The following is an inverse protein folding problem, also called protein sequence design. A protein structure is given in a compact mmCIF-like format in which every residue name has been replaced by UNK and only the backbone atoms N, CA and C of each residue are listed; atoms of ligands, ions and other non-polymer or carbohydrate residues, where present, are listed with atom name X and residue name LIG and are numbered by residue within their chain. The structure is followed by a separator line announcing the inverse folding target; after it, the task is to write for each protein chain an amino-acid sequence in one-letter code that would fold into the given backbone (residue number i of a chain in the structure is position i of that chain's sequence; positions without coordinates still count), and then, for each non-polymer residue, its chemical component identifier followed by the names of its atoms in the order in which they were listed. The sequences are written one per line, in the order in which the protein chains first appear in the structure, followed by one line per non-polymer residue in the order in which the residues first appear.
data_IF_468774953828
#
_entry.id   IF_468774953828
#
_cell.length_a   1.000
_cell.length_b   1.000
_cell.length_c   1.000
_cell.angle_alpha   90.00
_cell.angle_beta   90.00
_cell.angle_gamma   90.00
#
_symmetry.space_group_name_H-M   'P 1'
#
loop_
_entity.id
_entity.type
_entity.pdbx_description
1 polymer ?
#
# COMPACT_ATOMS: atom_id res chain seq x y z
N UNK A 1 15.45 -23.85 2.96
CA UNK A 1 14.20 -22.93 2.61
C UNK A 1 13.33 -22.98 4.94
N UNK A 2 13.34 -21.67 5.02
CA UNK A 2 12.30 -21.53 6.38
C UNK A 2 10.73 -22.27 6.20
N UNK A 3 10.48 -22.64 6.78
CA UNK A 3 9.15 -23.40 6.66
C UNK A 3 7.94 -22.52 6.28
N UNK A 4 8.00 -20.96 6.15
CA UNK A 4 7.15 -20.49 5.88
C UNK A 4 7.34 -19.24 4.23
N UNK A 5 8.62 -20.33 3.53
CA UNK A 5 8.54 -19.62 2.20
C UNK A 5 7.92 -20.56 1.37
N UNK A 6 7.24 -20.01 0.39
CA UNK A 6 6.96 -20.53 -0.70
C UNK A 6 7.32 -20.05 -1.83
N UNK A 7 7.41 -21.09 -3.06
CA UNK A 7 7.62 -20.38 -4.57
C UNK A 7 6.64 -21.00 -5.36
N UNK A 8 6.01 -19.92 -5.87
CA UNK A 8 4.75 -19.98 -6.91
C UNK A 8 4.85 -19.75 -8.22
N UNK A 9 4.72 -20.83 -8.76
CA UNK A 9 5.33 -20.94 -10.18
C UNK A 9 4.20 -19.81 -11.16
N UNK A 10 4.32 -18.93 -11.71
CA UNK A 10 4.03 -18.65 -12.84
C UNK A 10 4.75 -18.98 -14.32
N UNK A 11 4.05 -18.42 -15.66
CA UNK A 11 4.06 -18.72 -16.80
C UNK A 11 5.28 -17.73 -16.87
N UNK A 12 5.80 -16.38 -16.40
CA UNK A 12 6.61 -15.70 -16.77
C UNK A 12 7.78 -15.66 -15.30
N UNK A 13 7.85 -16.75 -14.62
CA UNK A 13 8.88 -17.30 -14.09
C UNK A 13 8.27 -17.63 -12.27
N UNK A 14 9.62 -17.75 -11.11
CA UNK A 14 9.01 -18.04 -9.87
C UNK A 14 8.60 -16.44 -9.34
N UNK A 15 7.31 -16.87 -7.92
CA UNK A 15 7.08 -15.27 -7.89
C UNK A 15 7.30 -16.39 -5.77
N UNK A 16 8.54 -15.08 -4.95
CA UNK A 16 8.35 -15.72 -3.52
C UNK A 16 7.08 -15.04 -2.85
N UNK A 17 6.16 -16.23 -1.66
CA UNK A 17 5.55 -15.75 -1.00
C UNK A 17 6.19 -16.49 0.34
N UNK A 18 5.53 -15.97 1.09
CA UNK A 18 6.07 -15.24 2.53
C UNK A 18 4.56 -15.84 3.44
N UNK A 19 4.75 -17.15 4.40
CA UNK A 19 3.38 -17.18 5.42
C UNK A 19 3.65 -16.26 6.68
N UNK A 20 3.07 -15.59 7.01
CA UNK A 20 2.88 -14.80 8.43
C UNK A 20 1.52 -15.60 8.89
N UNK A 21 2.21 -15.92 10.21
CA UNK A 21 0.76 -16.37 10.94
C UNK A 21 0.75 -15.78 12.33
N UNK A 22 -0.11 -15.34 13.11
CA UNK A 22 -0.08 -14.38 14.00
C UNK A 22 0.83 -13.08 14.68
N UNK A 23 1.08 -12.19 13.05
CA UNK A 23 2.23 -11.40 13.00
C UNK A 23 1.27 -10.13 14.05
N UNK A 24 2.15 -9.34 14.94
CA UNK A 24 1.41 -8.25 15.53
C UNK A 24 2.15 -7.41 14.25
N UNK A 25 0.39 -6.90 13.66
CA UNK A 25 0.86 -5.35 12.90
C UNK A 25 -0.16 -4.35 13.38
N UNK A 26 0.17 -2.79 12.62
CA UNK A 26 -0.19 -1.65 13.27
C UNK A 26 -1.32 -0.85 11.86
N UNK A 27 -2.07 -0.21 12.29
CA UNK A 27 -2.79 0.47 11.40
C UNK A 27 -3.40 1.98 11.42
N UNK A 28 -3.00 2.95 11.22
CA UNK A 28 -4.02 4.23 11.30
C UNK A 28 -4.90 4.02 10.40
N UNK A 29 -6.10 3.97 11.13
CA UNK A 29 -7.31 4.13 10.45
C UNK A 29 -8.63 5.36 11.16
N UNK A 30 -9.69 5.10 10.41
CA UNK A 30 -10.49 5.96 11.03
C UNK A 30 -11.79 5.56 12.20
N UNK A 31 -11.72 5.92 12.97
CA UNK A 31 -12.86 5.71 14.49
C UNK A 31 -13.70 5.93 14.03
N UNK A 32 -15.05 4.84 14.20
CA UNK A 32 -14.98 3.66 15.24
C UNK A 32 -13.99 2.61 15.04
N UNK A 33 -13.85 2.53 14.08
CA UNK A 33 -13.44 1.04 14.06
C UNK A 33 -12.19 1.55 12.75
N UNK A 34 -11.35 1.32 13.02
CA UNK A 34 -9.86 1.43 12.06
C UNK A 34 -9.76 -0.06 11.40
N UNK A 35 -10.16 -0.81 11.29
CA UNK A 35 -10.04 -2.04 10.84
C UNK A 35 -11.03 -2.20 9.56
N UNK A 36 -11.56 -1.35 9.50
CA UNK A 36 -13.05 -1.75 8.40
C UNK A 36 -12.70 -1.44 7.36
N UNK A 37 -12.66 -1.60 6.34
CA UNK A 37 -12.33 -1.70 5.26
C UNK A 37 -13.20 -0.37 4.61
N UNK A 38 -12.11 0.68 3.68
CA UNK A 38 -12.42 1.92 3.30
C UNK A 38 -14.18 1.58 2.12
N UNK A 39 -15.25 2.37 3.03
CA UNK A 39 -16.25 2.21 2.41
C UNK A 39 -16.21 2.29 0.61
N UNK A 40 -17.14 1.69 0.01
CA UNK A 40 -16.86 1.70 -1.69
C UNK A 40 -17.70 3.21 -2.13
N UNK A 41 -18.65 4.14 -1.26
CA UNK A 41 -18.78 5.82 -1.54
C UNK A 41 -17.37 6.59 -1.65
N UNK A 42 -16.17 5.98 -1.13
CA UNK A 42 -15.05 6.83 -0.90
C UNK A 42 -14.22 6.21 -2.37
N UNK A 43 -14.70 5.35 -3.18
CA UNK A 43 -14.36 5.22 -4.35
C UNK A 43 -14.69 6.15 -5.28
N UNK A 44 -13.53 6.34 -6.71
CA UNK A 44 -14.43 7.07 -7.82
C UNK A 44 -15.52 6.63 -8.49
N UNK A 45 -15.77 7.88 -9.43
CA UNK A 45 -17.20 6.90 -10.23
C UNK A 45 -17.06 5.95 -11.13
N UNK A 46 -15.60 4.97 -10.86
CA UNK A 46 -15.26 3.80 -11.69
C UNK A 46 -15.12 2.79 -9.98
N UNK A 47 -16.11 3.32 -9.43
CA UNK A 47 -15.26 2.16 -8.28
C UNK A 47 -13.75 1.71 -7.96
N UNK A 48 -12.99 2.87 -8.23
CA UNK A 48 -11.61 2.61 -7.46
C UNK A 48 -11.08 3.03 -6.75
N UNK A 49 -10.15 3.24 -6.16
CA UNK A 49 -9.30 3.69 -5.05
C UNK A 49 -8.15 3.88 -5.78
N UNK A 50 -7.33 4.87 -4.99
CA UNK A 50 -6.23 5.75 -5.42
C UNK A 50 -4.73 5.08 -4.91
N UNK A 51 -4.97 4.16 -3.74
CA UNK A 51 -4.09 3.39 -3.28
C UNK A 51 -2.59 2.45 -4.28
N UNK A 52 -1.26 2.21 -3.51
CA UNK A 52 -0.45 1.78 -4.55
C UNK A 52 -0.80 0.30 -4.88
N UNK A 53 -1.32 -0.22 -4.16
CA UNK A 53 -1.65 -1.97 -4.47
C UNK A 53 -3.58 -1.88 -4.38
N UNK A 54 -4.02 -1.21 -4.83
CA UNK A 54 -5.77 -0.83 -5.37
C UNK A 54 -5.49 -1.83 -6.00
N UNK A 55 -7.26 -2.11 -6.30
CA UNK A 55 -7.82 -3.09 -7.48
C UNK A 55 -7.79 -1.81 -9.00
N UNK A 56 -7.03 -1.84 -9.89
CA UNK A 56 -7.78 -1.13 -10.81
C UNK A 56 -8.86 -1.30 -11.98
N UNK A 57 -9.51 -2.53 -11.16
CA UNK A 57 -10.94 -2.87 -11.83
C UNK A 57 -12.09 -2.78 -10.87
N UNK A 58 -11.58 -1.90 -9.76
CA UNK A 58 -12.81 -2.02 -8.21
C UNK A 58 -14.01 -2.60 -7.93
N UNK A 59 -12.82 -4.04 -8.36
CA UNK A 59 -13.88 -5.44 -7.44
C UNK A 59 -13.39 -5.58 -5.85
N UNK A 60 -11.78 -5.20 -5.63
CA UNK A 60 -12.02 -5.40 -4.03
C UNK A 60 -10.95 -4.67 -3.41
N UNK A 61 -11.46 -4.56 -2.54
CA UNK A 61 -10.56 -3.38 -1.38
C UNK A 61 -9.06 -3.75 -0.91
N UNK A 62 -8.70 -2.65 -0.59
CA UNK A 62 -7.25 -2.82 0.19
C UNK A 62 -7.20 -2.76 1.58
N UNK A 63 -6.30 -3.15 2.53
CA UNK A 63 -6.39 -2.53 3.49
C UNK A 63 -4.63 -2.48 3.59
N UNK A 64 -4.08 -1.33 4.24
CA UNK A 64 -2.89 -1.03 4.38
C UNK A 64 -2.44 -0.97 5.57
N UNK A 65 -0.93 -2.29 6.52
CA UNK A 65 -0.64 -2.09 7.77
C UNK A 65 0.62 -2.25 7.76
N UNK A 66 1.55 -2.01 9.18
CA UNK A 66 2.99 -1.82 9.04
C UNK A 66 2.85 -2.89 10.03
N UNK A 67 4.52 -3.35 10.15
CA UNK A 67 5.16 -3.89 11.41
C UNK A 67 5.24 -3.35 12.48
N UNK A 68 5.01 -1.80 12.18
CA UNK A 68 4.90 -1.04 13.68
C UNK A 68 4.74 0.23 13.62
N UNK A 69 3.85 1.03 14.70
CA UNK A 69 3.09 2.45 14.70
C UNK A 69 3.96 3.38 13.73
N UNK A 70 5.44 3.18 13.75
CA UNK A 70 6.11 4.56 13.38
C UNK A 70 5.98 4.06 11.97
N UNK A 71 6.18 2.83 11.09
CA UNK A 71 6.10 2.39 9.94
C UNK A 71 4.91 2.80 9.11
N UNK A 72 3.51 3.39 10.07
CA UNK A 72 2.10 3.41 9.64
C UNK A 72 1.77 4.98 9.32
N UNK A 73 2.87 5.66 10.68
CA UNK A 73 2.44 6.97 10.91
C UNK A 73 3.47 7.61 9.86
N UNK A 74 4.92 6.95 9.49
CA UNK A 74 5.87 7.62 8.51
C UNK A 74 4.84 7.47 6.75
N UNK A 75 4.40 6.59 6.90
CA UNK A 75 3.87 6.65 5.60
C UNK A 75 2.35 7.05 5.43
N UNK A 76 0.83 7.54 6.37
CA UNK A 76 0.33 8.80 6.69
C UNK A 76 0.35 9.91 6.83
N UNK A 77 1.45 10.26 7.37
CA UNK A 77 1.87 11.78 7.50
C UNK A 77 2.88 12.10 6.50
N UNK A 78 3.52 11.46 5.43
CA UNK A 78 4.38 11.72 4.15
C UNK A 78 3.79 12.90 3.11
N UNK A 79 2.73 12.83 3.68
CA UNK A 79 2.34 14.06 2.87
C UNK A 79 1.83 15.86 3.92
N UNK A 80 2.36 15.58 4.85
CA UNK A 80 2.47 16.51 5.75
C UNK A 80 3.85 17.55 5.74
N UNK A 81 4.95 16.76 5.14
CA UNK A 81 6.23 16.56 5.33
C UNK A 81 6.66 18.15 4.47
N UNK A 82 7.20 19.19 5.58
CA UNK A 82 7.36 20.23 5.33
C UNK A 82 8.16 20.52 3.79
N UNK A 83 7.80 20.52 3.06
CA UNK A 83 8.87 21.64 1.49
C UNK A 83 9.95 22.50 2.05
N UNK A 84 11.19 22.68 2.26
CA UNK A 84 11.60 23.79 2.75
C UNK A 84 11.65 24.47 2.03
N UNK A 85 11.59 24.22 0.28
CA UNK A 85 11.46 25.83 -0.57
C UNK A 85 9.85 26.29 -1.11
N UNK A 86 8.94 25.47 -0.98
CA UNK A 86 7.35 25.85 -0.07
C UNK A 86 7.04 26.58 1.04
N UNK A 87 7.76 26.31 1.92
CA UNK A 87 7.79 26.56 3.40
C UNK A 87 8.61 28.03 3.01
N UNK A 88 9.86 28.43 2.30
CA UNK A 88 10.08 29.91 2.08
C UNK A 88 9.65 30.96 1.69
N UNK A 89 8.89 30.03 0.25
CA UNK A 89 7.74 30.97 -0.99
C UNK A 89 6.77 31.39 0.04
N UNK A 90 6.12 30.23 1.31
CA UNK A 90 5.11 31.16 1.56
C UNK A 90 5.33 32.06 2.82
N UNK A 91 6.83 32.13 3.43
CA UNK A 91 7.00 33.55 4.24
C UNK A 91 7.09 34.71 3.50
N UNK A 92 7.25 34.53 2.03
CA UNK A 92 7.41 35.87 1.32
C UNK A 92 5.94 36.52 1.30
N UNK A 93 4.88 35.69 1.37
CA UNK A 93 3.68 36.08 0.81
C UNK A 93 2.79 36.89 1.83
N UNK A 94 3.09 38.03 1.58
CA UNK A 94 2.49 39.43 2.32
C UNK A 94 1.04 38.67 2.70
N UNK A 95 0.95 38.71 4.28
CA UNK A 95 -0.25 38.32 5.08
C UNK A 95 -1.63 39.95 4.88
N UNK A 96 -2.81 39.60 4.66
CA UNK A 96 -3.38 40.41 4.69
C UNK A 96 -4.22 40.16 6.06
N UNK A 97 -5.04 40.85 6.48
CA UNK A 97 -6.55 40.89 7.79
C UNK A 97 -7.22 39.74 7.07
N UNK A 98 -7.32 39.57 5.86
CA UNK A 98 -8.20 38.48 5.50
C UNK A 98 -7.89 37.61 5.74
N UNK A 99 -6.76 37.18 5.57
CA UNK A 99 -6.30 35.95 5.63
C UNK A 99 -6.74 34.97 7.43
N UNK A 100 -6.67 35.87 8.11
CA UNK A 100 -7.16 35.38 9.65
C UNK A 100 -8.30 34.81 8.97
N UNK A 101 -9.60 35.08 8.54
CA UNK A 101 -10.93 34.43 7.99
C UNK A 101 -10.17 33.13 7.80
N UNK A 102 -9.45 32.99 6.95
CA UNK A 102 -9.17 31.23 6.34
C UNK A 102 -7.24 31.08 6.93
N UNK A 103 -7.48 30.77 7.72
CA UNK A 103 -6.10 30.11 8.56
C UNK A 103 -5.51 28.87 7.87
N UNK A 104 -4.46 29.28 7.46
CA UNK A 104 -3.76 28.56 6.08
C UNK A 104 -2.71 27.71 7.17
N UNK A 105 -2.66 26.06 6.93
CA UNK A 105 -2.29 24.55 8.09
C UNK A 105 -0.85 25.29 7.52
N UNK A 106 0.61 25.54 8.62
CA UNK A 106 1.54 25.73 8.15
C UNK A 106 2.56 24.42 7.61
N UNK A 107 3.30 24.36 6.49
CA UNK A 107 4.10 23.55 6.10
C UNK A 107 4.94 22.65 7.74
N UNK A 108 4.41 21.39 7.62
CA UNK A 108 5.06 19.98 8.94
C UNK A 108 3.61 20.28 9.74
N UNK A 109 2.97 20.91 9.86
CA UNK A 109 1.53 20.75 10.69
C UNK A 109 0.80 19.71 9.88
N UNK A 110 -0.04 19.15 11.32
CA UNK A 110 -0.77 18.16 10.98
C UNK A 110 -1.99 18.58 11.27
N UNK A 111 -3.22 19.17 10.39
CA UNK A 111 -4.23 19.80 10.21
C UNK A 111 -5.52 19.11 11.87
N UNK A 112 -5.87 19.36 12.46
CA UNK A 112 -6.86 18.24 13.79
C UNK A 112 -7.77 18.06 12.83
N UNK A 113 -8.53 18.57 12.14
CA UNK A 113 -9.60 17.45 11.48
C UNK A 113 -9.18 16.24 10.13
N UNK A 114 -7.79 16.33 10.24
CA UNK A 114 -7.20 14.94 9.77
C UNK A 114 -6.91 14.02 11.21
N UNK A 115 -6.60 14.46 12.06
CA UNK A 115 -6.03 13.90 13.14
C UNK A 115 -7.51 13.31 13.90
N UNK A 116 -8.31 13.97 14.41
CA UNK A 116 -9.19 13.60 15.33
C UNK A 116 -9.84 12.66 14.68
N UNK A 117 -10.70 12.28 13.46
CA UNK A 117 -11.14 11.21 13.39
C UNK A 117 -10.78 9.99 13.15
N UNK A 118 -8.92 9.77 13.45
CA UNK A 118 -8.40 8.49 13.18
C UNK A 118 -7.71 8.46 14.53
N UNK A 119 -7.05 6.59 14.69
CA UNK A 119 -6.97 6.06 15.86
C UNK A 119 -5.49 5.09 15.03
N UNK A 120 -4.60 5.06 15.70
CA UNK A 120 -3.95 3.36 15.63
C UNK A 120 -4.25 2.64 16.19
N UNK A 121 -4.24 1.56 15.54
CA UNK A 121 -5.00 0.13 16.28
C UNK A 121 -3.43 -1.34 16.01
N UNK A 122 -3.59 -1.90 16.69
CA UNK A 122 -2.95 -3.06 16.03
C UNK A 122 -3.74 -4.38 16.24
N UNK A 123 -3.13 -5.19 15.66
CA UNK A 123 -3.84 -6.63 14.98
C UNK A 123 -2.94 -7.83 14.51
N UNK A 124 -3.49 -9.25 14.88
CA UNK A 124 -2.38 -10.11 14.22
C UNK A 124 -2.79 -10.22 12.95
N UNK A 125 -1.71 -10.52 12.29
CA UNK A 125 -1.88 -10.79 10.90
C UNK A 125 -1.53 -12.05 10.23
N UNK A 126 -2.58 -12.81 9.73
CA UNK A 126 -2.24 -14.44 9.19
C UNK A 126 -2.51 -14.08 8.01
N UNK A 127 -1.93 -15.02 6.87
CA UNK A 127 -2.15 -15.60 5.61
C UNK A 127 -0.56 -15.43 4.54
N UNK A 128 -0.87 -15.52 3.56
CA UNK A 128 0.67 -15.67 2.29
C UNK A 128 0.18 -14.18 1.89
N UNK A 129 1.76 -13.78 1.46
CA UNK A 129 1.96 -12.52 1.12
C UNK A 129 3.17 -12.64 0.06
N UNK A 130 2.99 -12.27 -1.23
CA UNK A 130 4.33 -12.38 -2.55
C UNK A 130 5.33 -10.81 -1.59
N UNK A 131 6.33 -11.41 -2.00
CA UNK A 131 7.45 -10.52 -1.57
C UNK A 131 7.60 -9.89 -2.97
N UNK A 132 7.28 -8.61 -2.86
CA UNK A 132 7.09 -7.55 -3.88
C UNK A 132 8.67 -7.36 -4.60
N UNK A 133 9.04 -7.07 -3.58
CA UNK A 133 11.02 -6.21 -3.58
C UNK A 133 11.88 -7.41 -3.46
N UNK A 134 11.32 -9.16 -3.51
CA UNK A 134 12.46 -10.09 -3.25
C UNK A 134 13.16 -10.52 -4.35
N UNK A 135 14.22 -10.68 -4.52
CA UNK A 135 15.26 -10.77 -5.66
C UNK A 135 15.03 -12.15 -6.58
N UNK A 136 13.90 -13.43 -6.12
CA UNK A 136 13.06 -14.17 -6.78
C UNK A 136 12.26 -13.92 -7.60
N UNK A 137 11.59 -13.03 -7.11
CA UNK A 137 10.00 -12.27 -7.86
C UNK A 137 10.36 -11.10 -8.56
N UNK A 138 11.54 -10.26 -8.48
CA UNK A 138 11.61 -9.08 -9.36
C UNK A 138 12.01 -9.64 -10.78
N UNK A 139 12.90 -10.77 -11.14
CA UNK A 139 13.08 -10.98 -12.52
C UNK A 139 11.49 -11.20 -13.02
N UNK A 140 10.81 -12.07 -12.42
CA UNK A 140 9.41 -12.39 -12.81
C UNK A 140 8.27 -11.25 -13.23
N UNK A 141 8.22 -10.35 -12.60
CA UNK A 141 7.78 -8.87 -12.34
C UNK A 141 8.37 -8.27 -13.70
N UNK A 142 9.29 -8.04 -14.06
CA UNK A 142 10.40 -7.59 -14.62
C UNK A 142 10.04 -7.89 -16.19
N UNK A 143 9.62 -9.68 -16.25
CA UNK A 143 9.47 -10.20 -17.27
C UNK A 143 7.94 -9.95 -17.63
N UNK A 144 7.01 -9.57 -16.85
CA UNK A 144 5.66 -9.42 -17.33
C UNK A 144 5.61 -7.86 -17.53
N UNK A 145 5.70 -7.16 -16.86
CA UNK A 145 5.60 -5.45 -16.28
C UNK A 145 6.53 -4.39 -17.08
N UNK A 146 7.80 -4.80 -17.56
CA UNK A 146 8.47 -3.93 -18.04
C UNK A 146 7.91 -3.12 -19.16
N UNK A 147 7.17 -3.89 -19.64
CA UNK A 147 6.86 -2.64 -21.23
C UNK A 147 5.55 -1.74 -20.76
N UNK A 148 4.63 -2.18 -19.44
CA UNK A 148 4.29 -0.79 -18.61
C UNK A 148 5.05 -0.18 -18.32
N UNK A 149 5.94 -0.76 -17.82
CA UNK A 149 6.78 0.15 -16.69
C UNK A 149 7.65 1.35 -17.78
N UNK A 150 7.72 0.98 -19.38
CA UNK A 150 8.43 1.68 -20.35
C UNK A 150 7.56 2.66 -20.20
N UNK A 151 6.43 2.11 -20.53
CA UNK A 151 5.11 3.03 -20.85
C UNK A 151 4.87 4.75 -19.97
N UNK A 152 5.49 4.17 -18.66
CA UNK A 152 5.18 4.77 -17.11
C UNK A 152 6.32 5.57 -17.47
N UNK A 153 7.34 5.46 -18.37
CA UNK A 153 8.69 6.48 -18.36
C UNK A 153 10.01 6.34 -17.17
N UNK A 154 9.68 4.71 -17.16
CA UNK A 154 11.02 3.77 -16.24
C UNK A 154 12.03 3.03 -17.23
N UNK A 155 13.35 3.88 -17.62
CA UNK A 155 13.95 2.88 -17.78
C UNK A 155 13.96 1.43 -17.36
N UNK A 156 14.07 0.96 -16.44
CA UNK A 156 14.01 -0.46 -15.95
C UNK A 156 12.92 -0.95 -14.87
N UNK A 157 12.57 -2.15 -14.57
CA UNK A 157 11.60 -2.11 -13.30
C UNK A 157 12.69 -3.19 -12.18
N UNK A 158 12.89 -2.22 -11.59
CA UNK A 158 13.51 -3.12 -10.29
C UNK A 158 12.81 -2.87 -8.71
N UNK A 159 14.03 -3.09 -7.44
CA UNK A 159 13.50 -2.71 -6.27
C UNK A 159 13.26 -1.40 -6.49
N UNK A 160 13.56 -0.49 -6.48
CA UNK A 160 13.68 0.97 -6.61
C UNK A 160 12.57 1.46 -7.02
N UNK A 161 12.16 1.21 -8.29
CA UNK A 161 11.34 1.40 -8.98
C UNK A 161 9.91 0.80 -8.33
N UNK A 162 10.03 -0.13 -7.70
CA UNK A 162 8.32 -0.63 -6.70
C UNK A 162 8.16 0.38 -5.79
N UNK A 163 9.47 0.28 -5.22
CA UNK A 163 9.72 1.56 -4.02
C UNK A 163 9.00 2.38 -3.80
N UNK A 164 9.50 3.05 -5.01
CA UNK A 164 9.12 4.56 -5.09
C UNK A 164 7.36 5.02 -5.28
N UNK A 165 7.07 3.89 -6.29
CA UNK A 165 5.43 3.75 -6.19
C UNK A 165 4.73 5.18 -6.91
N UNK A 166 5.45 5.99 -7.31
CA UNK A 166 4.89 7.12 -8.19
C UNK A 166 3.39 6.46 -8.92
N UNK A 167 4.33 5.40 -9.80
CA UNK A 167 3.68 4.99 -11.25
C UNK A 167 2.39 4.03 -10.87
N UNK A 168 1.18 4.66 -10.15
CA UNK A 168 -0.18 4.03 -9.78
C UNK A 168 -0.82 2.58 -10.53
N UNK A 169 -0.82 3.12 -12.10
CA UNK A 169 -0.65 2.05 -12.52
C UNK A 169 -0.12 1.10 -13.20
N UNK A 170 0.84 1.16 -12.77
CA UNK A 170 2.13 -0.19 -12.71
C UNK A 170 2.08 -1.01 -11.18
N UNK A 171 1.92 -0.06 -10.40
CA UNK A 171 1.84 -1.03 -8.77
C UNK A 171 0.42 -1.73 -8.63
N UNK A 172 -0.70 -1.44 -9.41
CA UNK A 172 -1.68 -1.63 -8.94
C UNK A 172 -2.52 -3.04 -10.43
N UNK A 173 -1.98 -2.76 -11.10
CA UNK A 173 -1.72 -3.85 -12.04
C UNK A 173 -0.71 -5.09 -11.74
N UNK A 174 0.06 -4.81 -11.25
CA UNK A 174 1.04 -5.81 -10.45
C UNK A 174 -0.04 -6.16 -9.32
N UNK A 175 -0.62 -5.79 -8.59
CA UNK A 175 -1.14 -5.97 -7.84
C UNK A 175 -2.88 -6.61 -8.10
N UNK A 176 -2.77 -6.45 -9.02
CA UNK A 176 -4.10 -7.16 -9.72
C UNK A 176 -3.72 -8.70 -10.16
N UNK A 177 -2.52 -8.91 -10.54
CA UNK A 177 -2.32 -10.06 -11.21
C UNK A 177 -1.89 -10.84 -10.02
N UNK A 178 -0.83 -10.21 -8.68
CA UNK A 178 -0.68 -11.21 -7.53
C UNK A 178 -1.83 -11.48 -7.18
N UNK A 179 -3.11 -10.79 -7.35
CA UNK A 179 -4.42 -10.97 -6.62
C UNK A 179 -5.11 -12.70 -6.90
N UNK A 180 -4.65 -13.09 -8.35
CA UNK A 180 -4.98 -14.27 -9.54
C UNK A 180 -4.12 -15.43 -8.72
N UNK A 181 -3.06 -15.28 -7.69
CA UNK A 181 -1.75 -16.28 -7.29
C UNK A 181 -2.53 -17.32 -6.35
N UNK A 182 -2.22 -18.24 -6.21
CA UNK A 182 -1.96 -19.27 -5.64
C UNK A 182 -0.90 -19.89 -4.98
N UNK A 183 -0.95 -20.17 -3.50
CA UNK A 183 0.54 -20.80 -3.22
C UNK A 183 0.09 -22.47 -4.08
N UNK A 184 1.43 -23.88 -3.94
CA UNK A 184 1.12 -24.94 -4.89
C UNK A 184 -0.22 -25.95 -4.03
N UNK A 185 -0.48 -25.47 -2.64
CA UNK A 185 -1.35 -25.58 -2.26
C UNK A 185 -2.65 -25.41 -1.96
N UNK A 186 -2.49 -24.46 -3.51
CA UNK A 186 -4.55 -23.48 -4.00
C UNK A 186 -4.57 -22.73 -3.09
N UNK A 187 -3.89 -22.33 -1.68
CA UNK A 187 -4.34 -21.42 -1.05
C UNK A 187 -4.27 -19.76 -1.88
N UNK A 188 -5.54 -19.55 -1.97
CA UNK A 188 -4.91 -17.89 -2.37
C UNK A 188 -3.77 -16.76 -1.64
N UNK A 189 -3.40 -16.30 -2.54
CA UNK A 189 -2.41 -14.71 -1.68
C UNK A 189 -3.48 -13.99 -1.16
N UNK A 190 -3.13 -13.93 0.26
CA UNK A 190 -3.63 -12.87 1.23
C UNK A 190 -3.61 -11.21 0.96
N UNK A 191 -2.05 -11.41 0.04
CA UNK A 191 -2.15 -9.93 -0.01
C UNK A 191 -0.64 -10.02 -0.52
N UNK A 192 0.07 -8.34 -0.52
CA UNK A 192 1.86 -7.83 -0.60
C UNK A 192 2.35 -8.16 0.35
N UNK A 193 3.39 -7.97 0.45
CA UNK A 193 4.62 -7.78 1.54
C UNK A 193 5.81 -6.57 0.97
N UNK A 194 5.62 -5.33 1.33
CA UNK A 194 6.59 -4.75 0.92
C UNK A 194 7.36 -3.56 1.64
N UNK A 195 8.49 -3.15 1.13
CA UNK A 195 9.08 -2.26 2.11
C UNK A 195 8.97 -0.49 1.67
N UNK A 196 8.76 0.37 3.19
CA UNK A 196 8.62 1.73 3.15
C UNK A 196 9.75 2.04 2.11
N UNK A 197 9.19 3.67 1.10
CA UNK A 197 10.37 4.17 0.79
C UNK A 197 10.99 4.94 1.87
N UNK A 198 10.00 5.23 2.91
CA UNK A 198 10.16 5.91 4.37
C UNK A 198 11.72 5.62 4.94
N UNK A 199 11.98 4.17 4.77
CA UNK A 199 12.66 3.77 5.34
C UNK A 199 13.04 2.84 5.33
N UNK A 200 14.70 1.96 5.65
CA UNK A 200 14.78 0.79 5.52
C UNK A 200 14.24 0.17 6.68
N UNK A 201 13.80 -1.42 6.99
CA UNK A 201 13.35 -2.24 7.95
C UNK A 201 12.21 -1.84 8.57
N UNK A 202 11.30 -0.95 7.84
CA UNK A 202 9.52 -0.67 7.89
C UNK A 202 9.29 -1.42 6.88
N UNK A 203 8.63 -2.29 7.08
CA UNK A 203 7.82 -3.97 6.52
C UNK A 203 6.46 -3.26 6.27
N UNK A 204 5.62 -3.29 5.60
CA UNK A 204 4.54 -2.92 4.65
C UNK A 204 3.31 -4.18 4.63
N UNK A 205 2.65 -4.55 5.10
CA UNK A 205 1.35 -5.21 4.01
C UNK A 205 0.33 -4.35 3.44
N UNK A 206 -0.15 -5.04 1.92
CA UNK A 206 -1.66 -4.38 1.89
C UNK A 206 -2.09 -6.27 1.54
N UNK A 207 -3.32 -6.14 2.13
CA UNK A 207 -4.48 -6.68 2.47
C UNK A 207 -5.20 -7.13 1.35
N UNK A 208 -5.42 -7.80 0.89
CA UNK A 208 -6.75 -8.03 -0.24
C UNK A 208 -7.75 -8.16 0.74
N UNK A 209 -9.08 -7.76 0.26
CA UNK A 209 -10.43 -8.23 0.49
C UNK A 209 -10.84 -9.44 -0.01
N UNK A 210 -10.49 -10.52 0.35
CA UNK A 210 -11.21 -11.75 -0.40
C UNK A 210 -12.63 -11.88 0.14
N UNK A 211 -13.77 -12.16 -0.81
CA UNK A 211 -15.11 -12.41 -1.07
C UNK A 211 -15.06 -13.95 0.25
N UNK A 212 -16.07 -14.00 1.21
CA UNK A 212 -15.76 -15.41 2.04
C UNK A 212 -16.37 -16.34 1.16
N UNK A 213 -15.33 -17.63 0.71
CA UNK A 213 -15.74 -18.52 -0.62
C UNK A 213 -17.23 -19.08 0.40
N UNK A 214 -18.23 -18.95 -0.38
CA UNK A 214 -19.72 -18.83 -0.19
C UNK A 214 -19.55 -20.61 -0.87
N UNK A 215 -18.82 -21.22 0.08
CA UNK A 215 -18.98 -22.74 -0.23
C UNK A 215 -20.58 -22.70 0.59
N UNK A 216 -21.14 -23.80 -0.52
CA UNK A 216 -22.21 -24.27 -0.16
C UNK A 216 -22.39 -24.87 1.24
N UNK A 217 -23.38 -24.77 1.63
CA UNK A 217 -23.42 -25.58 3.46
C UNK A 217 -23.52 -27.31 2.42
N UNK A 218 -23.09 -27.87 3.62
CA UNK A 218 -22.96 -29.27 3.07
C UNK A 218 -24.57 -30.36 3.03
#
# INVERSE_FOLDING_TARGET
MPADAVRIRTVFGLVHGSRVDALPVYRVGYKPDPWHWTPWEFADEHGRFTGRWDDPAGIWRTLYVGSSALACYLEVLAVFRADPVAARDMDDIAVEDADDLYPTIRPGEIPRAWREPRSICSAELSGWFVLVGHYETLPTLRRQFLPMAKECGLQDLDAAAIRDGKHRRLTQAMSAWIYTLSTPNGDPTTGIQFDSRHGDQLTLWAIYERSASTAPPP
#
